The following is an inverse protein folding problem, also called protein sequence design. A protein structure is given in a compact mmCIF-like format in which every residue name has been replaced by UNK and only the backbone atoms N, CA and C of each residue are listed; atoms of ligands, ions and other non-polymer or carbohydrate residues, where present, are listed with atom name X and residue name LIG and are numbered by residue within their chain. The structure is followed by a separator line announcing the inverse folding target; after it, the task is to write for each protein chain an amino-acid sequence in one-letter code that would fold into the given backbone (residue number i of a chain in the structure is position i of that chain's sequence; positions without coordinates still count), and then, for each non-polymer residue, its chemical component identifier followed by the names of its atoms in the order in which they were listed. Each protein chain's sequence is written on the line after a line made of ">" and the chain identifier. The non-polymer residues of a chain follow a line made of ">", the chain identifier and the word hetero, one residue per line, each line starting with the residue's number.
data_IF_222414097866
#
_entry.id   IF_222414097866
#
_cell.length_a   1.000
_cell.length_b   1.000
_cell.length_c   1.000
_cell.angle_alpha   90.00
_cell.angle_beta   90.00
_cell.angle_gamma   90.00
#
_symmetry.space_group_name_H-M   'P 1'
#
loop_
_entity.id
_entity.type
_entity.pdbx_description
1 polymer ?
#
# COMPACT_ATOMS: atom_id res chain seq x y z
N UNK A 1 -1.75 29.09 4.26
CA UNK A 1 -2.08 28.51 5.49
C UNK A 1 -2.66 27.01 4.42
N UNK A 2 -2.31 25.32 4.85
CA UNK A 2 -2.04 24.21 4.22
C UNK A 2 -3.18 24.01 4.65
N UNK A 3 -4.82 23.82 4.48
CA UNK A 3 -5.64 22.89 5.19
C UNK A 3 -5.60 21.78 4.81
N UNK A 4 -5.47 21.37 5.71
CA UNK A 4 -5.02 19.44 5.64
C UNK A 4 -6.29 18.75 5.47
N UNK A 5 -6.96 18.36 4.41
CA UNK A 5 -8.13 17.25 4.56
C UNK A 5 -7.96 16.44 5.37
N UNK A 6 -9.27 16.99 5.95
CA UNK A 6 -9.68 15.39 7.69
C UNK A 6 -10.84 15.26 7.00
N UNK A 7 -10.83 14.33 7.29
CA UNK A 7 -12.34 13.10 7.90
C UNK A 7 -12.54 13.63 9.64
N UNK A 8 -14.08 14.10 9.49
CA UNK A 8 -14.40 15.02 10.52
C UNK A 8 -15.11 13.40 10.96
N UNK A 9 -15.40 13.07 12.15
CA UNK A 9 -16.13 12.34 13.26
C UNK A 9 -16.49 12.81 14.83
N UNK A 10 -17.46 12.88 14.70
CA UNK A 10 -17.98 13.56 15.92
C UNK A 10 -18.19 12.38 16.52
N UNK A 11 -17.67 12.52 18.13
CA UNK A 11 -18.22 11.12 19.11
C UNK A 11 -18.55 11.59 20.30
N UNK A 12 -19.23 10.84 21.13
CA UNK A 12 -19.43 11.50 22.54
C UNK A 12 -18.70 10.59 23.41
N UNK A 13 -18.31 11.36 24.62
CA UNK A 13 -17.79 10.69 25.64
C UNK A 13 -18.80 9.80 26.72
N UNK A 14 -20.05 10.15 26.67
CA UNK A 14 -20.86 9.67 27.17
C UNK A 14 -21.49 8.14 26.56
N UNK A 15 -21.76 7.13 27.88
CA UNK A 15 -21.96 5.79 27.41
C UNK A 15 -23.11 5.31 26.46
N UNK A 16 -23.25 4.56 25.37
CA UNK A 16 -24.25 4.06 24.95
C UNK A 16 -24.67 4.99 23.32
N UNK A 17 -22.97 5.16 22.74
CA UNK A 17 -23.61 5.50 21.27
C UNK A 17 -23.26 4.09 20.57
N UNK A 18 -23.55 4.29 19.46
CA UNK A 18 -22.91 3.24 17.96
C UNK A 18 -21.45 3.87 17.52
N UNK A 19 -20.36 3.12 17.89
CA UNK A 19 -19.16 3.11 17.48
C UNK A 19 -19.29 3.92 15.86
N UNK A 20 -18.80 5.15 15.91
CA UNK A 20 -18.70 5.92 14.46
C UNK A 20 -17.50 4.76 13.26
N UNK A 21 -17.97 4.35 12.45
CA UNK A 21 -17.55 3.75 11.34
C UNK A 21 -16.77 4.62 10.40
N UNK A 22 -15.58 4.73 10.39
CA UNK A 22 -14.30 4.81 9.74
C UNK A 22 -14.19 4.01 8.62
N UNK A 23 -14.25 4.58 6.90
CA UNK A 23 -14.53 3.33 5.73
C UNK A 23 -12.77 4.10 5.28
N UNK A 24 -12.18 2.91 5.14
CA UNK A 24 -10.35 2.86 4.64
C UNK A 24 -10.17 2.27 3.58
N UNK A 25 -9.46 2.12 2.94
CA UNK A 25 -8.59 1.32 1.89
C UNK A 25 -7.86 0.46 2.57
N UNK A 26 -7.68 -0.90 2.46
CA UNK A 26 -6.42 -1.87 2.62
C UNK A 26 -4.93 -0.72 1.37
N UNK A 27 -3.56 -0.95 2.47
CA UNK A 27 -2.90 -0.01 1.65
C UNK A 27 -3.14 1.13 1.92
N UNK A 28 -3.54 1.94 2.49
CA UNK A 28 -3.58 3.49 2.39
C UNK A 28 -2.62 4.00 3.33
N UNK A 29 -1.29 4.71 1.94
CA UNK A 29 0.17 5.53 2.82
C UNK A 29 -0.01 6.59 3.35
N UNK A 30 -0.97 6.57 4.89
CA UNK A 30 -0.70 7.79 5.53
C UNK A 30 -2.01 8.83 4.85
N UNK A 31 -2.30 8.67 3.74
CA UNK A 31 -2.80 9.95 3.11
C UNK A 31 -4.19 10.45 4.15
N UNK A 32 -4.80 9.69 4.97
CA UNK A 32 -5.80 10.41 6.00
C UNK A 32 -5.62 10.28 7.24
N UNK A 33 -6.10 11.60 7.43
CA UNK A 33 -6.54 11.83 9.28
C UNK A 33 -7.55 12.22 9.10
N UNK A 34 -8.02 11.96 10.44
CA UNK A 34 -9.28 11.39 10.83
C UNK A 34 -9.36 12.64 12.48
N UNK A 35 -10.13 13.71 12.34
CA UNK A 35 -10.39 14.73 13.44
C UNK A 35 -11.67 14.14 13.95
N UNK A 36 -11.37 13.97 15.23
CA UNK A 36 -12.37 13.17 16.20
C UNK A 36 -12.90 14.55 16.87
N UNK A 37 -13.93 15.06 16.78
CA UNK A 37 -15.04 16.20 17.69
C UNK A 37 -15.40 15.42 18.84
N UNK A 38 -15.46 16.07 19.55
CA UNK A 38 -15.79 15.16 21.26
C UNK A 38 -16.79 15.75 21.08
N UNK A 39 -18.17 15.23 22.16
CA UNK A 39 -18.67 15.86 22.64
C UNK A 39 -19.29 15.05 24.12
N UNK A 40 -19.75 16.07 24.89
CA UNK A 40 -19.71 15.50 26.39
C UNK A 40 -21.56 16.07 26.93
N UNK A 41 -22.07 15.45 26.79
CA UNK A 41 -23.79 15.70 26.93
C UNK A 41 -24.27 16.45 26.55
N UNK A 42 -23.64 16.03 24.68
CA UNK A 42 -24.22 16.70 23.85
C UNK A 42 -23.39 18.37 24.11
N UNK A 43 -22.42 18.27 24.55
CA UNK A 43 -21.90 19.48 24.69
C UNK A 43 -20.57 19.52 24.06
N UNK A 44 -19.99 20.34 23.50
CA UNK A 44 -18.79 20.05 22.38
C UNK A 44 -17.67 20.50 23.13
N UNK A 45 -16.53 19.09 23.71
CA UNK A 45 -15.84 18.89 24.82
C UNK A 45 -14.56 19.55 24.23
N UNK A 46 -14.16 20.65 24.41
CA UNK A 46 -12.49 20.97 24.14
C UNK A 46 -11.37 20.22 24.28
N UNK A 47 -10.71 19.34 23.64
CA UNK A 47 -9.38 18.74 24.37
C UNK A 47 -8.54 19.12 24.67
N UNK A 48 -7.76 19.23 25.57
CA UNK A 48 -6.77 19.68 26.35
C UNK A 48 -5.31 19.83 25.31
N UNK A 49 -4.89 20.38 25.00
CA UNK A 49 -3.75 20.68 24.09
C UNK A 49 -2.24 19.97 24.37
N UNK A 50 -2.32 19.90 26.25
CA UNK A 50 -1.46 19.25 26.37
C UNK A 50 -1.78 17.83 27.06
N UNK A 51 -2.83 17.36 26.87
CA UNK A 51 -3.21 15.68 26.99
C UNK A 51 -1.93 14.66 26.23
N UNK A 52 -2.22 13.82 26.98
CA UNK A 52 -1.58 12.58 25.88
C UNK A 52 -2.71 11.74 25.66
N UNK A 53 -2.39 11.70 24.39
CA UNK A 53 -3.28 10.63 23.45
C UNK A 53 -2.89 9.21 23.50
N UNK A 54 -3.67 8.13 23.52
CA UNK A 54 -2.76 6.83 23.28
C UNK A 54 -4.43 5.82 22.54
N UNK A 55 -3.55 5.60 21.61
CA UNK A 55 -4.41 5.07 20.75
C UNK A 55 -4.33 3.74 20.19
N UNK A 56 -5.29 2.41 20.26
CA UNK A 56 -4.74 1.14 20.22
C UNK A 56 -5.70 0.49 19.89
N UNK A 57 -5.55 -0.59 19.01
CA UNK A 57 -6.21 -1.79 18.65
C UNK A 57 -5.62 -2.62 17.72
N UNK A 58 -6.79 -4.05 17.48
CA UNK A 58 -5.89 -4.90 17.42
C UNK A 58 -7.16 -6.02 16.27
N UNK A 59 -5.93 -5.70 15.28
CA UNK A 59 -6.26 -6.23 13.57
C UNK A 59 -6.85 -7.24 13.82
N UNK A 60 -8.06 -8.10 12.05
CA UNK A 60 -8.17 -8.87 12.32
C UNK A 60 -7.39 -10.10 12.35
N UNK A 61 -6.20 -9.87 12.13
CA UNK A 61 -5.08 -11.00 12.19
C UNK A 61 -4.76 -11.35 13.52
N UNK A 62 -5.08 -10.50 14.29
CA UNK A 62 -4.60 -10.76 16.05
C UNK A 62 -3.61 -9.34 16.02
N UNK A 63 -2.93 -8.74 15.02
CA UNK A 63 -1.94 -7.95 15.85
C UNK A 63 -2.16 -6.60 15.79
N UNK A 64 -1.55 -6.19 17.43
CA UNK A 64 -1.48 -4.91 17.93
C UNK A 64 -1.11 -3.88 17.36
N UNK A 65 -1.49 -2.45 17.58
CA UNK A 65 -0.75 -1.30 17.54
C UNK A 65 -1.00 -0.92 18.27
N UNK A 66 -0.24 0.10 18.88
CA UNK A 66 -0.65 1.01 20.49
C UNK A 66 0.47 2.62 20.04
N UNK A 67 -0.39 3.25 19.64
CA UNK A 67 0.38 4.66 19.03
C UNK A 67 -0.12 5.93 20.46
N UNK A 68 1.31 6.27 20.48
CA UNK A 68 0.76 7.69 21.91
C UNK A 68 1.65 9.31 21.27
N UNK A 69 0.62 10.18 21.65
CA UNK A 69 1.43 11.62 21.32
C UNK A 69 2.66 11.52 21.57
N UNK A 70 3.29 11.15 22.57
CA UNK A 70 4.41 11.28 23.29
C UNK A 70 5.67 10.22 22.05
N UNK A 71 5.20 9.29 21.49
CA UNK A 71 5.64 8.74 20.58
C UNK A 71 5.79 8.30 19.41
N UNK A 72 5.00 8.70 18.85
CA UNK A 72 4.50 9.30 17.71
C UNK A 72 3.69 10.42 17.48
N UNK A 73 3.91 11.78 17.75
CA UNK A 73 3.55 13.07 17.37
C UNK A 73 3.06 12.95 16.22
N UNK A 74 3.20 12.75 15.05
CA UNK A 74 2.73 12.62 14.12
C UNK A 74 1.47 11.43 13.47
N UNK A 75 1.59 10.89 14.41
CA UNK A 75 0.19 9.62 14.21
C UNK A 75 -0.90 10.23 15.26
N UNK A 76 -0.46 10.68 16.44
CA UNK A 76 -1.76 10.64 17.02
C UNK A 76 -1.64 12.08 17.56
N UNK A 77 -2.26 13.00 17.86
CA UNK A 77 -1.97 14.30 18.20
C UNK A 77 -3.44 15.22 19.06
N UNK A 78 -2.95 16.50 19.34
CA UNK A 78 -4.59 17.28 19.55
C UNK A 78 -4.17 18.48 18.97
N UNK A 79 -5.18 19.29 18.02
CA UNK A 79 -5.26 20.20 17.27
C UNK A 79 -6.28 20.85 17.35
N UNK A 80 -6.59 22.25 17.79
CA UNK A 80 -7.57 22.81 17.73
C UNK A 80 -8.74 22.49 18.89
N UNK A 81 -8.66 21.83 20.04
CA UNK A 81 -9.49 21.46 20.15
C UNK A 81 -9.82 19.56 20.26
N UNK A 82 -9.47 19.09 19.10
CA UNK A 82 -9.76 18.04 18.64
C UNK A 82 -8.30 17.02 18.85
N UNK A 83 -9.06 15.77 19.35
CA UNK A 83 -8.07 14.52 18.56
C UNK A 83 -7.98 14.22 17.19
N UNK A 84 -6.51 14.03 16.95
CA UNK A 84 -6.25 13.79 15.23
C UNK A 84 -5.85 12.10 15.28
N UNK A 85 -5.73 11.53 14.93
CA UNK A 85 -4.89 10.86 14.37
C UNK A 85 -4.51 10.30 13.05
N UNK A 86 -3.64 9.27 12.04
CA UNK A 86 -3.59 9.45 11.37
C UNK A 86 -3.34 8.05 10.58
N UNK A 87 -4.41 7.50 9.56
CA UNK A 87 -4.17 5.84 9.04
C UNK A 87 -2.99 5.54 8.62
N UNK A 88 -2.50 4.69 9.21
CA UNK A 88 -1.31 3.63 9.02
C UNK A 88 -1.42 2.82 7.88
N UNK A 89 -0.16 2.90 6.78
CA UNK A 89 0.29 1.43 6.27
C UNK A 89 -0.67 0.01 7.20
N UNK A 90 0.00 0.12 8.50
CA UNK A 90 0.44 -0.72 9.11
C UNK A 90 -1.44 -1.24 9.28
N UNK A 91 -2.43 -0.08 10.15
CA UNK A 91 -3.38 -0.18 10.42
C UNK A 91 -4.15 -0.61 9.73
N UNK A 92 -3.99 -0.92 7.76
CA UNK A 92 -4.50 -0.98 6.91
C UNK A 92 -4.22 -1.69 6.19
N UNK A 93 -2.98 -2.95 6.83
CA UNK A 93 -2.51 -3.90 6.05
C UNK A 93 -3.55 -5.40 5.86
N UNK A 94 -4.59 -5.64 6.78
CA UNK A 94 -5.52 -6.65 6.55
C UNK A 94 -6.95 -5.60 7.01
N UNK A 95 -7.69 -6.08 5.80
CA UNK A 95 -9.15 -6.12 5.80
C UNK A 95 -9.73 -6.73 6.59
N UNK A 96 -10.70 -5.94 7.04
CA UNK A 96 -12.00 -6.54 7.50
C UNK A 96 -12.26 -4.99 9.07
N UNK A 97 -13.24 -5.29 9.96
CA UNK A 97 -13.72 -4.41 10.91
C UNK A 97 -12.94 -4.58 12.13
N UNK A 98 -12.32 -3.64 12.74
CA UNK A 98 -11.99 -3.55 13.99
C UNK A 98 -12.14 -2.21 14.86
N UNK A 99 -12.22 -2.58 16.33
CA UNK A 99 -12.43 -1.18 16.97
C UNK A 99 -11.09 -0.80 17.20
N UNK A 100 -11.37 0.62 17.27
CA UNK A 100 -9.99 1.56 17.73
C UNK A 100 -10.24 2.34 18.90
N UNK A 101 -9.32 1.98 20.66
CA UNK A 101 -9.71 2.59 21.47
C UNK A 101 -8.90 3.49 21.64
N UNK A 102 -9.24 4.89 21.92
CA UNK A 102 -8.80 5.76 22.19
C UNK A 102 -9.03 6.77 23.87
N UNK A 103 -7.63 7.09 24.27
CA UNK A 103 -7.54 7.19 25.78
C UNK A 103 -7.16 8.76 25.83
N UNK A 104 -7.82 9.33 26.75
CA UNK A 104 -7.04 10.84 26.94
C UNK A 104 -6.50 10.83 28.16
N UNK A 105 -5.39 11.11 28.61
CA UNK A 105 -4.63 11.32 29.76
C UNK A 105 -4.08 12.88 30.18
N UNK A 106 -4.34 12.91 31.59
CA UNK A 106 -3.57 14.20 31.88
C UNK A 106 -2.18 14.38 31.34
N UNK A 107 -1.16 15.08 32.21
CA UNK A 107 0.59 14.93 32.00
C UNK A 107 0.73 14.18 33.37
N UNK A 108 -0.25 14.54 34.45
CA UNK A 108 -0.03 13.11 35.76
C UNK A 108 -0.57 11.91 35.69
N UNK A 109 -1.44 11.47 34.35
CA UNK A 109 -1.40 10.27 34.05
C UNK A 109 -3.22 10.24 34.31
N UNK A 110 -3.41 10.99 34.99
CA UNK A 110 -5.11 10.65 35.23
C UNK A 110 -5.84 10.61 33.66
N UNK A 111 -7.06 9.38 33.85
CA UNK A 111 -7.99 9.61 32.52
C UNK A 111 -9.21 10.80 32.51
N UNK A 112 -8.75 11.70 31.87
CA UNK A 112 -9.79 13.01 31.11
C UNK A 112 -11.12 12.54 30.60
N UNK A 113 -10.95 11.19 29.73
CA UNK A 113 -11.71 10.40 28.91
C UNK A 113 -11.54 9.26 28.14
N UNK A 114 -12.54 8.83 27.41
CA UNK A 114 -11.80 7.59 26.36
C UNK A 114 -13.62 7.90 25.39
N UNK A 115 -12.65 7.07 23.90
CA UNK A 115 -14.05 6.59 23.16
C UNK A 115 -13.67 5.59 22.45
N UNK A 116 -14.20 5.28 21.37
CA UNK A 116 -14.25 4.26 20.47
C UNK A 116 -14.61 4.18 19.43
N UNK A 117 -13.82 4.21 18.27
CA UNK A 117 -14.23 4.12 16.77
C UNK A 117 -14.16 2.69 16.14
N UNK A 118 -14.85 2.38 15.39
CA UNK A 118 -14.62 1.12 14.19
C UNK A 118 -13.78 1.77 12.93
N UNK A 119 -12.58 1.10 12.71
CA UNK A 119 -11.81 0.77 11.59
C UNK A 119 -12.56 -0.11 10.47
N UNK A 120 -13.09 0.29 9.32
CA UNK A 120 -13.85 -0.92 8.24
C UNK A 120 -12.70 -0.43 7.18
N UNK A 121 -11.74 -1.19 7.25
CA UNK A 121 -10.59 -1.81 5.89
C UNK A 121 -11.35 -2.64 4.74
N UNK A 122 -11.62 -1.76 4.23
CA UNK A 122 -12.36 -2.20 2.48
C UNK A 122 -10.98 -2.98 2.48
N UNK A 123 -10.99 -4.32 1.55
CA UNK A 123 -9.96 -5.23 1.20
C UNK A 123 -9.75 -4.19 -0.70
N UNK A 124 -8.97 -4.42 -0.71
CA UNK A 124 -8.23 -3.71 -2.10
C UNK A 124 -8.25 -4.84 -2.77
N UNK A 125 -9.04 -3.87 -4.49
CA UNK A 125 -9.40 -5.26 -5.55
C UNK A 125 -7.86 -6.12 -5.60
N UNK A 126 -6.91 -5.43 -5.59
CA UNK A 126 -5.77 -6.13 -5.68
C UNK A 126 -4.74 -6.52 -4.80
N UNK A 127 -4.25 -7.53 -4.47
CA UNK A 127 -3.71 -7.93 -2.91
C UNK A 127 -2.39 -6.98 -3.04
N UNK A 128 -2.18 -6.85 -3.98
CA UNK A 128 -0.96 -6.06 -4.06
C UNK A 128 -1.36 -4.63 -4.42
N UNK A 129 -0.80 -3.36 -3.10
CA UNK A 129 -1.08 -2.15 -3.17
C UNK A 129 -0.01 -1.06 -4.31
N UNK A 130 1.09 -2.00 -4.96
CA UNK A 130 2.13 -1.29 -5.65
C UNK A 130 1.59 -1.49 -7.10
N UNK A 131 0.64 -2.70 -7.00
CA UNK A 131 -0.11 -2.70 -8.43
C UNK A 131 -0.90 -1.44 -8.87
N UNK A 132 -1.86 -1.23 -7.69
CA UNK A 132 -3.17 -0.33 -8.11
C UNK A 132 -2.40 1.41 -8.66
N UNK A 133 -0.68 1.21 -8.11
CA UNK A 133 -0.12 3.12 -8.38
C UNK A 133 0.87 2.50 -9.18
N UNK A 134 1.12 1.39 -9.77
CA UNK A 134 2.28 1.30 -10.71
C UNK A 134 1.86 1.33 -12.11
N UNK A 135 2.69 2.76 -12.71
CA UNK A 135 3.06 2.51 -14.07
C UNK A 135 3.30 1.36 -14.83
N UNK A 136 3.04 1.42 -16.00
CA UNK A 136 3.37 -0.03 -16.81
C UNK A 136 4.79 0.12 -16.71
N UNK A 137 5.68 1.11 -16.71
CA UNK A 137 7.21 1.05 -16.82
C UNK A 137 7.71 0.82 -15.45
N UNK A 138 6.80 0.94 -14.28
CA UNK A 138 6.91 0.12 -12.90
C UNK A 138 6.95 -0.86 -12.62
N UNK A 139 5.68 -1.86 -13.56
CA UNK A 139 5.40 -2.67 -13.56
C UNK A 139 6.66 -4.00 -14.59
N UNK A 140 7.17 -3.21 -15.20
CA UNK A 140 8.30 -3.64 -16.32
C UNK A 140 9.44 -4.12 -15.26
N UNK A 141 9.69 -3.15 -14.66
CA UNK A 141 10.64 -3.29 -13.52
C UNK A 141 10.79 -4.07 -12.46
N UNK A 142 9.18 -4.39 -11.70
CA UNK A 142 9.23 -5.37 -10.66
C UNK A 142 9.24 -6.75 -11.69
N UNK A 143 8.24 -6.97 -12.55
CA UNK A 143 8.77 -8.25 -13.42
C UNK A 143 10.00 -8.55 -13.63
N UNK A 144 10.90 -7.67 -13.77
CA UNK A 144 12.57 -7.89 -14.58
C UNK A 144 13.22 -8.24 -13.14
N UNK A 145 13.19 -7.45 -12.44
CA UNK A 145 14.08 -7.89 -10.72
C UNK A 145 13.46 -8.75 -10.16
N UNK A 146 12.05 -9.41 -10.74
CA UNK A 146 11.34 -10.84 -9.92
C UNK A 146 12.21 -12.16 -10.85
N UNK A 147 12.55 -12.28 -11.96
CA UNK A 147 12.72 -12.92 -13.14
C UNK A 147 13.63 -13.95 -12.34
N UNK A 148 12.83 -15.33 -12.32
CA UNK A 148 14.26 -16.79 -11.57
C UNK A 148 14.63 -17.40 -12.55
N UNK A 149 13.88 -17.42 -13.60
CA UNK A 149 14.30 -18.66 -14.56
C UNK A 149 14.01 -18.32 -15.79
N UNK A 150 14.63 -18.96 -17.13
CA UNK A 150 14.04 -18.97 -18.52
C UNK A 150 13.96 -20.21 -18.83
N UNK A 151 13.40 -20.75 -19.88
CA UNK A 151 13.56 -22.12 -20.42
C UNK A 151 12.39 -21.56 -22.19
N UNK A 152 12.81 -23.04 -22.56
CA UNK A 152 12.13 -23.36 -24.09
C UNK A 152 11.11 -23.87 -23.45
N UNK A 153 9.83 -24.12 -23.31
CA UNK A 153 8.67 -25.16 -23.17
C UNK A 153 8.68 -26.01 -24.40
N UNK A 154 7.65 -26.92 -24.12
CA UNK A 154 7.53 -28.29 -24.62
C UNK A 154 7.02 -28.22 -26.44
N UNK A 155 6.38 -26.94 -26.51
CA UNK A 155 6.05 -26.16 -27.81
C UNK A 155 7.18 -25.78 -28.75
N UNK A 156 8.58 -25.64 -27.96
CA UNK A 156 9.44 -24.98 -28.46
C UNK A 156 9.02 -23.03 -28.07
N UNK A 157 8.42 -22.65 -27.14
CA UNK A 157 8.04 -21.17 -27.20
C UNK A 157 9.22 -20.92 -26.12
N UNK A 158 9.63 -19.56 -25.98
CA UNK A 158 10.84 -19.00 -24.85
C UNK A 158 9.64 -18.63 -23.73
N UNK A 159 9.68 -18.75 -22.79
CA UNK A 159 9.43 -18.64 -21.22
C UNK A 159 9.86 -17.98 -20.28
N UNK A 160 10.01 -17.25 -19.38
CA UNK A 160 10.38 -16.51 -18.25
C UNK A 160 9.39 -17.13 -17.19
N UNK A 161 9.93 -17.23 -16.33
CA UNK A 161 9.11 -17.61 -14.44
C UNK A 161 9.74 -16.64 -13.88
N UNK A 162 9.18 -15.26 -13.12
CA UNK A 162 8.84 -14.24 -12.70
C UNK A 162 8.53 -14.82 -11.15
N UNK A 163 8.79 -14.45 -9.92
CA UNK A 163 8.22 -13.87 -8.56
C UNK A 163 8.39 -12.80 -8.33
N UNK A 164 7.80 -12.00 -8.93
CA UNK A 164 8.24 -10.29 -8.62
C UNK A 164 6.92 -9.93 -7.68
N UNK A 165 6.47 -11.00 -6.97
CA UNK A 165 5.53 -10.54 -5.53
C UNK A 165 3.95 -9.62 -6.22
N UNK A 166 4.19 -9.61 -6.92
CA UNK A 166 2.95 -9.19 -7.66
C UNK A 166 1.59 -10.09 -6.79
N UNK A 167 1.76 -11.15 -6.89
CA UNK A 167 0.16 -11.80 -7.19
C UNK A 167 -0.81 -12.23 -7.98
N UNK A 168 0.19 -11.97 -9.32
CA UNK A 168 -0.86 -12.24 -10.49
C UNK A 168 -0.81 -13.50 -10.49
N UNK A 169 -2.21 -14.07 -10.74
CA UNK A 169 -2.83 -15.28 -11.24
C UNK A 169 -2.84 -15.68 -12.97
N UNK A 170 -3.23 -16.82 -13.24
CA UNK A 170 -3.60 -17.27 -14.55
C UNK A 170 -5.23 -16.62 -15.12
N UNK A 171 -6.05 -16.21 -14.00
CA UNK A 171 -7.42 -15.74 -14.17
C UNK A 171 -7.26 -14.16 -14.00
N UNK A 172 -6.02 -13.31 -14.06
CA UNK A 172 -5.80 -12.19 -13.41
C UNK A 172 -6.12 -11.20 -14.92
N UNK A 173 -6.82 -10.44 -15.32
CA UNK A 173 -7.07 -9.40 -16.76
C UNK A 173 -6.09 -8.25 -16.14
N UNK A 174 -5.39 -7.86 -16.88
CA UNK A 174 -4.98 -6.62 -16.72
C UNK A 174 -4.44 -6.11 -17.84
N UNK A 175 -4.77 -4.77 -18.28
CA UNK A 175 -3.70 -4.17 -19.52
C UNK A 175 -2.93 -3.20 -19.41
N UNK A 176 -2.32 -4.29 -18.43
CA UNK A 176 -0.72 -3.71 -18.20
C UNK A 176 -0.28 -5.16 -18.37
N UNK A 177 -0.74 -6.28 -18.13
CA UNK A 177 -0.25 -7.20 -18.42
C UNK A 177 -0.85 -7.65 -20.06
N UNK A 178 -1.83 -7.66 -20.52
CA UNK A 178 -2.15 -7.41 -21.88
C UNK A 178 -1.12 -6.68 -22.95
N UNK A 179 -1.35 -5.66 -22.22
CA UNK A 179 0.36 -4.73 -23.31
C UNK A 179 1.56 -5.59 -22.76
N UNK A 180 2.24 -6.21 -22.06
CA UNK A 180 2.49 -6.61 -21.59
C UNK A 180 3.38 -8.11 -22.90
N UNK A 181 1.74 -9.01 -22.97
CA UNK A 181 1.84 -10.31 -23.73
C UNK A 181 2.02 -9.27 -24.96
N UNK A 182 1.42 -8.52 -25.50
CA UNK A 182 1.45 -8.17 -26.89
C UNK A 182 2.60 -7.83 -27.27
N UNK A 183 3.45 -7.27 -26.44
CA UNK A 183 5.07 -6.16 -26.40
C UNK A 183 5.88 -7.58 -26.43
N UNK A 184 5.52 -8.83 -25.93
CA UNK A 184 6.90 -9.55 -25.91
C UNK A 184 6.16 -11.03 -26.86
N UNK A 185 6.69 -10.92 -28.30
CA UNK A 185 6.79 -11.53 -29.50
C UNK A 185 7.49 -13.19 -28.93
N UNK A 186 6.95 -13.37 -29.55
CA UNK A 186 6.90 -15.03 -29.87
C UNK A 186 8.10 -15.53 -30.71
N UNK A 187 9.37 -16.40 -29.73
CA UNK A 187 10.69 -16.40 -30.68
C UNK A 187 10.27 -17.80 -31.32
N UNK A 188 11.48 -17.56 -32.43
CA UNK A 188 11.58 -18.61 -33.66
C UNK A 188 12.86 -19.13 -33.66
N UNK A 189 13.08 -20.36 -33.89
CA UNK A 189 14.70 -20.84 -34.10
C UNK A 189 14.88 -20.35 -35.72
N UNK A 190 16.42 -20.33 -36.06
CA UNK A 190 16.58 -19.59 -37.37
C UNK A 190 16.72 -21.20 -38.03
N UNK A 191 16.81 -20.93 -39.48
CA UNK A 191 17.43 -22.06 -40.34
C UNK A 191 19.02 -22.63 -39.90
N UNK A 192 19.48 -21.60 -39.14
CA UNK A 192 21.15 -21.49 -38.53
C UNK A 192 21.04 -22.20 -37.24
N UNK A 193 19.87 -22.47 -36.40
CA UNK A 193 20.12 -23.52 -35.78
C UNK A 193 20.12 -22.03 -34.21
N UNK A 194 19.75 -21.04 -34.76
CA UNK A 194 19.90 -19.58 -33.45
C UNK A 194 18.75 -19.35 -33.21
N UNK A 195 18.24 -19.29 -31.96
CA UNK A 195 17.13 -18.48 -31.59
C UNK A 195 16.66 -16.99 -31.27
N UNK A 196 15.97 -16.49 -32.06
CA UNK A 196 15.57 -15.34 -33.10
C UNK A 196 14.22 -14.67 -32.37
N UNK A 197 14.00 -13.73 -31.81
CA UNK A 197 12.76 -13.37 -31.39
C UNK A 197 12.80 -11.90 -31.65
N UNK A 198 11.69 -11.08 -31.95
CA UNK A 198 11.25 -9.44 -32.50
C UNK A 198 10.71 -9.24 -31.49
N UNK A 199 11.43 -7.82 -30.72
CA UNK A 199 10.37 -7.03 -30.06
C UNK A 199 9.88 -5.89 -30.54
N UNK A 200 8.89 -5.43 -30.21
CA UNK A 200 7.92 -4.01 -31.03
C UNK A 200 8.67 -3.44 -30.75
N UNK A 201 9.45 -2.56 -30.25
CA UNK A 201 9.74 -1.51 -30.27
C UNK A 201 10.31 -1.25 -28.70
N UNK A 202 11.02 -0.31 -28.34
CA UNK A 202 11.25 0.45 -27.01
C UNK A 202 11.42 -0.32 -26.36
N UNK A 203 11.54 -1.47 -25.71
CA UNK A 203 11.66 -2.69 -24.41
C UNK A 203 13.20 -2.21 -24.08
N UNK A 204 14.10 -1.48 -25.04
CA UNK A 204 15.61 -0.91 -24.71
C UNK A 204 16.45 -2.14 -24.37
N UNK A 205 16.07 -3.50 -24.69
CA UNK A 205 16.88 -4.57 -24.15
C UNK A 205 18.15 -4.79 -25.17
N UNK A 206 19.16 -4.24 -24.19
CA UNK A 206 20.53 -5.34 -24.98
C UNK A 206 20.76 -6.63 -24.74
N UNK A 207 21.42 -7.46 -25.71
CA UNK A 207 21.26 -9.31 -25.45
C UNK A 207 22.71 -9.06 -25.71
N UNK A 208 23.57 -9.85 -24.88
CA UNK A 208 24.97 -10.04 -24.84
C UNK A 208 25.07 -11.42 -24.78
N UNK A 209 26.17 -11.72 -24.76
CA UNK A 209 27.01 -13.18 -23.92
C UNK A 209 27.79 -13.12 -23.35
N UNK A 210 28.06 -13.42 -22.44
CA UNK A 210 29.07 -13.59 -21.30
C UNK A 210 30.48 -14.70 -21.74
N UNK A 211 31.27 -14.63 -20.66
CA UNK A 211 32.42 -15.34 -21.07
C UNK A 211 32.45 -16.48 -21.52
N UNK A 212 31.35 -17.62 -20.97
CA UNK A 212 30.52 -18.97 -20.70
C UNK A 212 30.23 -19.05 -21.70
N UNK A 213 29.40 -18.41 -22.71
CA UNK A 213 28.73 -18.55 -23.63
C UNK A 213 26.93 -18.34 -23.35
N UNK A 214 26.63 -17.68 -22.11
CA UNK A 214 25.39 -17.63 -21.75
C UNK A 214 24.76 -16.55 -22.42
N UNK A 215 23.34 -16.32 -22.81
CA UNK A 215 22.65 -15.22 -23.05
C UNK A 215 22.71 -14.79 -22.19
N UNK A 216 23.20 -12.92 -22.01
CA UNK A 216 22.92 -12.27 -21.50
C UNK A 216 22.07 -11.32 -21.80
N UNK A 217 21.29 -11.04 -21.05
CA UNK A 217 19.71 -9.66 -21.32
C UNK A 217 20.01 -8.76 -20.49
N UNK A 218 20.41 -7.72 -20.44
CA UNK A 218 20.77 -6.08 -20.40
C UNK A 218 19.34 -4.64 -20.49
N UNK A 219 19.08 -4.06 -20.52
CA UNK A 219 18.38 -2.61 -20.58
C UNK A 219 19.49 -1.72 -20.77
N UNK A 220 19.71 -1.54 -21.96
CA UNK A 220 20.51 -0.02 -22.95
C UNK A 220 20.45 1.30 -22.09
N UNK A 221 21.02 1.68 -21.00
CA UNK A 221 20.87 2.64 -20.90
C UNK A 221 20.85 3.63 -22.23
N UNK A 222 19.83 4.66 -22.08
CA UNK A 222 19.71 5.57 -22.88
C UNK A 222 20.69 6.47 -22.50
N UNK A 223 21.51 6.62 -23.38
CA UNK A 223 23.03 7.87 -23.23
C UNK A 223 21.98 8.67 -23.61
N UNK A 224 21.63 9.42 -22.19
CA UNK A 224 21.23 11.18 -22.77
C UNK A 224 22.41 11.34 -22.29
N UNK A 225 23.12 11.76 -23.51
CA UNK A 225 24.93 12.55 -23.61
C UNK A 225 24.60 13.63 -24.91
N UNK A 226 24.40 14.38 -24.80
CA UNK A 226 24.34 15.63 -25.89
C UNK A 226 22.74 15.83 -26.47
#
# INVERSE_FOLDING_TARGET
>A
MVTGIYQEVELSLTENLIPVTVPVKQYDNKARKVRCVLYNNSVEYTVPQNCIVACSGTRPDGTIFHYTSETAPDLVFVEKGAVLFTITTFMTAQAGRFPLDVVMLSTEGDVLGSFSLTLKVERAAINNGKIATYTFAAFLKAVRDGIRNLFIDKAGCFGFESDDGLGLSDRSESSSVEKLCREIVEGSITEEGYFAFETKCDLGLIFTTDEEGHLVVEYGEDDVSV
#
